data_IF_386357980846
#
_entry.id   IF_386357980846
#
_cell.length_a   1.000
_cell.length_b   1.000
_cell.length_c   1.000
_cell.angle_alpha   90.00
_cell.angle_beta   90.00
_cell.angle_gamma   90.00
#
_symmetry.space_group_name_H-M   'P 1'
#
loop_
_entity.id
_entity.type
_entity.pdbx_description
1 polymer ?
#
# COMPACT_ATOMS: atom_id res chain seq x y z
N UNK A 1 14.80 0.36 0.38
CA UNK A 1 13.73 0.39 1.26
C UNK A 1 12.88 2.04 0.99
N UNK A 2 11.84 2.08 0.85
CA UNK A 2 11.24 3.64 1.13
C UNK A 2 9.82 2.84 2.06
N UNK A 3 10.00 3.94 2.94
CA UNK A 3 8.86 3.92 4.06
C UNK A 3 8.49 5.48 4.29
N UNK A 4 6.91 5.03 4.44
CA UNK A 4 6.32 6.19 4.30
C UNK A 4 5.68 6.17 5.41
N UNK A 5 5.41 7.40 6.49
CA UNK A 5 4.52 7.52 7.28
C UNK A 5 3.52 8.59 6.85
N UNK A 6 1.72 8.49 7.43
CA UNK A 6 0.87 9.47 7.02
C UNK A 6 0.58 9.91 8.18
N UNK A 7 0.57 11.15 8.63
CA UNK A 7 0.08 12.14 9.45
C UNK A 7 1.32 11.47 10.60
N UNK A 8 0.75 11.61 11.41
CA UNK A 8 1.63 11.25 12.81
C UNK A 8 1.51 9.72 13.45
N UNK A 9 3.01 9.43 14.00
CA UNK A 9 3.43 8.16 14.09
C UNK A 9 2.23 7.83 15.26
N UNK A 10 1.52 6.45 15.20
CA UNK A 10 0.69 6.02 16.55
C UNK A 10 0.78 4.97 15.88
N UNK A 11 0.33 3.98 16.96
CA UNK A 11 0.61 2.28 17.19
C UNK A 11 -0.34 2.06 16.04
N UNK A 12 -0.03 1.29 15.17
CA UNK A 12 -0.39 0.23 13.64
C UNK A 12 -0.43 -0.95 14.02
N UNK A 13 -1.15 -2.04 13.26
CA UNK A 13 -1.14 -3.27 12.52
C UNK A 13 -0.63 -3.18 11.51
N UNK A 14 0.59 -4.48 11.29
CA UNK A 14 0.89 -4.16 10.27
C UNK A 14 0.18 -5.24 9.47
N UNK A 15 -0.31 -5.11 8.44
CA UNK A 15 -0.60 -5.92 7.02
C UNK A 15 0.09 -6.39 6.27
N UNK A 16 0.67 -7.73 5.99
CA UNK A 16 1.58 -7.99 4.84
C UNK A 16 0.85 -8.31 3.90
N UNK A 17 1.27 -7.48 2.67
CA UNK A 17 0.03 -7.38 1.60
C UNK A 17 0.93 -8.43 0.66
N UNK A 18 2.12 -8.16 0.89
CA UNK A 18 3.33 -9.20 -0.31
C UNK A 18 4.67 -9.15 0.63
N UNK A 19 5.73 -10.07 0.25
CA UNK A 19 7.10 -9.78 0.54
C UNK A 19 7.97 -8.83 0.28
N UNK A 20 7.00 -7.92 -0.78
CA UNK A 20 7.51 -6.70 -1.13
C UNK A 20 6.65 -5.42 -0.22
N UNK A 21 5.34 -5.51 0.09
CA UNK A 21 4.66 -4.80 0.74
C UNK A 21 4.02 -4.69 1.95
N UNK A 22 4.83 -4.36 2.88
CA UNK A 22 3.81 -3.89 4.07
C UNK A 22 3.06 -2.72 4.77
N UNK A 23 1.42 -2.96 4.71
CA UNK A 23 0.64 -1.67 5.01
C UNK A 23 0.59 -1.61 6.72
N UNK A 24 0.53 -0.56 7.03
CA UNK A 24 0.13 0.04 8.89
C UNK A 24 -0.85 0.44 8.70
N UNK A 25 -2.16 0.33 9.67
CA UNK A 25 -3.20 0.42 9.71
C UNK A 25 -3.45 0.90 10.85
N UNK A 26 -3.99 2.30 11.19
CA UNK A 26 -4.87 2.60 12.78
C UNK A 26 -5.96 1.56 12.79
N UNK A 27 -6.07 0.86 13.94
CA UNK A 27 -6.76 -0.12 14.64
C UNK A 27 -8.18 0.54 14.40
N UNK A 28 -8.00 2.24 15.39
CA UNK A 28 -9.02 2.89 15.96
C UNK A 28 -9.61 3.39 14.87
N UNK A 29 -9.17 3.86 13.51
CA UNK A 29 -9.84 4.79 12.68
C UNK A 29 -9.92 4.15 11.29
N UNK A 30 -9.38 2.64 11.43
CA UNK A 30 -8.84 2.40 10.06
C UNK A 30 -8.50 2.80 9.04
N UNK A 31 -7.38 3.78 9.18
CA UNK A 31 -6.77 4.08 7.94
C UNK A 31 -5.36 3.98 8.00
N UNK A 32 -4.65 4.12 6.75
CA UNK A 32 -3.38 4.18 6.65
C UNK A 32 -2.68 5.23 7.42
N UNK A 33 -1.91 4.05 8.63
CA UNK A 33 -0.86 4.72 9.57
C UNK A 33 0.29 5.13 8.81
N UNK A 34 0.75 3.65 7.67
CA UNK A 34 2.11 4.38 7.08
C UNK A 34 2.33 2.71 5.83
N UNK A 35 3.37 3.04 5.36
CA UNK A 35 3.59 2.13 4.08
C UNK A 35 4.97 1.99 3.72
N UNK A 36 5.25 0.28 3.98
CA UNK A 36 6.89 0.03 3.23
C UNK A 36 6.56 -0.49 1.79
N UNK A 37 7.56 -0.38 1.01
CA UNK A 37 7.75 -1.27 -0.06
C UNK A 37 9.44 -1.27 -0.03
N UNK A 38 9.68 -2.84 0.18
CA UNK A 38 10.78 -3.05 -0.21
C UNK A 38 11.49 -3.04 -1.71
N UNK A 39 12.33 -3.43 -1.66
CA UNK A 39 13.44 -3.02 -3.15
C UNK A 39 12.60 -1.64 -3.97
N UNK A 40 12.03 -0.82 -3.58
CA UNK A 40 11.00 0.21 -3.92
C UNK A 40 12.08 0.88 -5.61
N UNK A 41 13.37 1.02 -5.25
CA UNK A 41 14.17 1.89 -6.36
C UNK A 41 13.78 0.57 -8.04
N UNK A 42 14.08 -0.50 -7.37
CA UNK A 42 14.20 -1.77 -8.43
C UNK A 42 12.81 -1.63 -8.78
N UNK A 43 11.79 -1.56 -8.80
CA UNK A 43 10.23 -1.68 -8.49
C UNK A 43 9.57 -0.61 -9.57
N UNK A 44 9.89 0.68 -8.75
CA UNK A 44 9.72 1.24 -9.60
C UNK A 44 10.06 1.71 -11.28
N UNK A 45 11.29 1.77 -11.40
CA UNK A 45 12.44 1.29 -12.51
C UNK A 45 11.59 0.58 -13.82
N UNK A 46 11.13 -0.48 -13.11
CA UNK A 46 10.56 -1.71 -14.01
C UNK A 46 8.78 -1.35 -14.08
N UNK A 47 7.91 -0.65 -13.31
CA UNK A 47 6.87 -0.28 -13.37
C UNK A 47 5.87 -1.69 -13.73
N UNK A 48 6.73 -3.05 -12.75
CA UNK A 48 5.97 -4.70 -12.95
C UNK A 48 4.82 -4.30 -11.68
N UNK A 49 3.34 -4.98 -12.15
CA UNK A 49 3.23 -5.40 -11.28
C UNK A 49 3.27 -6.21 -9.78
N UNK A 50 3.03 -5.82 -8.71
CA UNK A 50 3.60 -7.07 -7.90
C UNK A 50 2.04 -7.50 -7.34
N UNK A 51 1.83 -8.61 -6.95
CA UNK A 51 0.76 -9.30 -6.78
C UNK A 51 0.58 -8.78 -4.82
N UNK A 52 -0.69 -9.12 -4.64
CA UNK A 52 -0.51 -9.17 -3.40
C UNK A 52 -1.83 -10.18 -2.62
N UNK A 53 -0.86 -11.33 -2.50
CA UNK A 53 -1.76 -12.54 -1.88
C UNK A 53 -2.01 -12.27 -0.55
N UNK A 54 -1.53 -11.68 0.09
CA UNK A 54 -1.91 -11.02 1.87
C UNK A 54 -2.96 -10.21 1.76
N UNK A 55 -3.39 -9.98 0.49
CA UNK A 55 -5.23 -8.89 0.76
C UNK A 55 -5.92 -10.63 0.97
N UNK A 56 -5.89 -11.43 0.26
CA UNK A 56 -6.44 -12.66 0.48
C UNK A 56 -6.42 -13.46 1.62
N UNK A 57 -5.68 -13.32 2.73
CA UNK A 57 -5.57 -14.18 3.50
C UNK A 57 -6.68 -14.31 4.71
N UNK A 58 -6.98 -12.84 5.10
CA UNK A 58 -7.99 -12.58 5.97
C UNK A 58 -9.01 -12.19 5.41
N UNK A 59 -10.25 -13.08 5.53
CA UNK A 59 -11.74 -12.56 4.56
C UNK A 59 -12.53 -11.13 5.34
N UNK A 60 -12.22 -11.19 6.70
CA UNK A 60 -12.89 -10.10 7.38
C UNK A 60 -12.19 -9.07 7.42
N UNK A 61 -10.95 -8.63 7.47
CA UNK A 61 -10.08 -7.23 7.05
C UNK A 61 -10.05 -6.85 5.66
N UNK A 62 -10.30 -8.12 4.45
CA UNK A 62 -9.89 -8.06 3.13
C UNK A 62 -10.98 -6.40 2.70
N UNK A 63 -12.06 -6.46 2.80
CA UNK A 63 -13.25 -5.13 3.10
C UNK A 63 -12.25 -3.67 3.01
N UNK A 64 -11.51 -3.76 4.49
CA UNK A 64 -10.93 -2.69 4.63
C UNK A 64 -9.89 -2.52 4.27
N UNK A 65 -8.90 -3.34 4.03
CA UNK A 65 -7.74 -3.16 3.40
C UNK A 65 -7.45 -2.70 1.66
N UNK A 66 -8.97 -3.41 0.96
CA UNK A 66 -9.72 -2.92 -0.29
C UNK A 66 -9.84 -1.36 -0.32
N UNK A 67 -10.21 -0.69 0.57
CA UNK A 67 -10.80 0.85 1.30
C UNK A 67 -9.36 1.37 0.93
N UNK A 68 -8.49 0.96 1.75
CA UNK A 68 -7.54 1.72 1.83
C UNK A 68 -6.54 1.73 0.71
N UNK A 69 -6.19 0.68 0.16
CA UNK A 69 -5.70 0.78 -1.22
C UNK A 69 -6.40 1.58 -2.65
N UNK A 70 -7.83 1.63 -2.45
CA UNK A 70 -8.57 2.63 -3.48
C UNK A 70 -8.73 4.16 -2.67
N UNK A 71 -8.13 4.27 -1.58
CA UNK A 71 -8.24 6.20 -1.17
C UNK A 71 -6.92 6.34 -0.80
N UNK A 72 -6.63 7.94 -0.95
CA UNK A 72 -6.20 8.53 -0.53
C UNK A 72 -5.41 8.48 0.71
N UNK A 73 -4.05 7.95 1.02
CA UNK A 73 -2.57 8.88 0.54
C UNK A 73 -2.34 7.63 -0.03
N UNK A 74 -2.80 6.71 0.27
CA UNK A 74 -2.10 5.36 -0.75
C UNK A 74 -2.17 5.33 -1.86
N UNK A 75 -2.99 5.68 -2.12
CA UNK A 75 -3.43 6.00 -4.25
C UNK A 75 -2.85 6.39 -4.88
N UNK A 76 -1.60 7.86 -4.27
CA UNK A 76 -0.58 8.94 -4.74
C UNK A 76 0.36 7.46 -4.86
N UNK A 77 0.96 6.38 -4.63
CA UNK A 77 1.77 5.78 -4.34
C UNK A 77 1.43 4.08 -5.17
N UNK A 78 0.41 3.50 -4.99
CA UNK A 78 -0.21 2.69 -4.79
C UNK A 78 -1.08 3.02 -5.92
N UNK A 79 -1.41 1.77 -7.37
CA UNK A 79 -2.22 1.75 -8.12
C UNK A 79 -2.79 0.39 -7.92
N UNK A 80 -4.14 0.24 -7.27
CA UNK A 80 -4.37 -1.24 -7.80
C UNK A 80 -5.19 -1.49 -9.27
N UNK A 81 -4.76 -2.68 -9.07
CA UNK A 81 -4.83 -3.40 -10.81
C UNK A 81 -5.78 -4.96 -10.34
N UNK A 82 -6.43 -5.40 -11.03
CA UNK A 82 -7.35 -6.47 -11.16
C UNK A 82 -6.75 -6.73 -12.82
N UNK A 83 -6.20 -8.28 -12.53
CA UNK A 83 -5.58 -9.21 -13.28
C UNK A 83 -6.05 -10.54 -13.33
N UNK A 84 -5.67 -11.04 -14.51
CA UNK A 84 -6.25 -12.94 -14.78
C UNK A 84 -5.48 -13.72 -13.28
N UNK A 85 -4.50 -13.39 -12.69
CA UNK A 85 -3.47 -13.49 -12.12
C UNK A 85 -3.81 -13.38 -10.08
N UNK A 86 -4.81 -12.67 -10.25
CA UNK A 86 -5.28 -11.74 -9.18
C UNK A 86 -4.66 -10.44 -8.83
N UNK A 87 -5.44 -10.58 -7.82
CA UNK A 87 -5.16 -8.47 -7.12
C UNK A 87 -4.00 -8.30 -7.31
N UNK A 88 -2.99 -7.26 -7.74
CA UNK A 88 -1.76 -6.59 -7.67
C UNK A 88 -2.09 -5.32 -7.48
N UNK A 89 -0.99 -4.52 -7.48
CA UNK A 89 -0.64 -3.10 -7.20
C UNK A 89 0.61 -2.62 -8.20
N UNK A 90 0.74 -1.46 -8.93
CA UNK A 90 1.42 -0.76 -9.66
C UNK A 90 2.29 0.46 -8.60
N UNK A 91 3.66 0.19 -8.54
CA UNK A 91 4.14 1.11 -7.65
C UNK A 91 3.96 2.19 -8.38
N UNK A 92 3.58 3.52 -8.17
CA UNK A 92 3.77 5.19 -8.21
C UNK A 92 5.00 5.81 -7.85
N UNK A 93 5.54 6.57 -8.89
CA UNK A 93 6.77 7.41 -8.36
C UNK A 93 6.31 9.12 -8.36
N UNK A 94 5.52 9.07 -7.49
CA UNK A 94 4.83 11.13 -7.42
C UNK A 94 6.45 11.66 -7.27
N UNK A 95 6.20 12.89 -8.03
CA UNK A 95 7.06 13.85 -7.18
C UNK A 95 6.80 14.33 -5.85
N UNK A 96 7.42 14.84 -5.22
CA UNK A 96 7.66 14.98 -3.93
C UNK A 96 6.08 16.29 -3.58
N UNK A 97 6.38 17.02 -4.70
CA UNK A 97 5.04 17.80 -4.89
C UNK A 97 3.59 17.42 -4.93
N UNK A 98 3.33 16.17 -5.62
CA UNK A 98 2.43 15.72 -5.45
C UNK A 98 2.42 14.91 -4.30
N UNK A 99 3.25 14.23 -3.90
CA UNK A 99 3.18 13.19 -2.28
C UNK A 99 2.54 14.33 -1.22
N UNK A 100 3.21 15.59 -1.35
CA UNK A 100 2.74 16.68 0.05
C UNK A 100 1.09 17.07 -0.46
N UNK A 101 0.84 17.37 -1.71
CA UNK A 101 -0.54 17.43 -1.52
C UNK A 101 -1.63 16.91 -0.98
N UNK A 102 -1.28 15.31 -0.58
CA UNK A 102 -2.29 14.39 -0.85
C UNK A 102 -2.60 14.06 0.77
#
# INVERSE_FOLDING_TARGET
ILYLTFGQPTAATGYQLSDQILLRVDPKTQTAAGLTIFNFSRHVATARKLLLPGLDEDLDVKPILWRILTTPPVTHFLRLTKGKQGTGVILRSPSLQEAIAA
#
